data_IF_326403405687
#
_entry.id   IF_326403405687
#
_cell.length_a   1.000
_cell.length_b   1.000
_cell.length_c   1.000
_cell.angle_alpha   90.00
_cell.angle_beta   90.00
_cell.angle_gamma   90.00
#
_symmetry.space_group_name_H-M   'P 1'
#
loop_
_entity.id
_entity.type
_entity.pdbx_description
1 polymer ?
#
# COMPACT_ATOMS: atom_id res chain seq x y z
N UNK A 1 21.14 -31.41 4.19
CA UNK A 1 20.20 -30.39 3.62
C UNK A 1 19.91 -29.22 4.45
N UNK A 2 21.01 -28.65 5.21
CA UNK A 2 20.42 -27.66 5.92
C UNK A 2 20.06 -26.13 4.83
N UNK A 3 21.18 -26.35 3.65
CA UNK A 3 21.68 -25.06 2.85
C UNK A 3 20.74 -25.09 1.95
N UNK A 4 19.37 -25.74 1.51
CA UNK A 4 18.53 -25.79 0.38
C UNK A 4 17.55 -24.85 1.20
N UNK A 5 17.38 -25.01 2.89
CA UNK A 5 16.16 -24.24 3.00
C UNK A 5 16.74 -23.02 3.58
N UNK A 6 17.95 -22.45 3.67
CA UNK A 6 17.97 -21.01 3.77
C UNK A 6 17.61 -20.28 2.26
N UNK A 7 18.07 -20.97 1.37
CA UNK A 7 17.79 -20.60 -0.30
C UNK A 7 16.28 -19.89 -0.14
N UNK A 8 15.30 -21.11 0.27
CA UNK A 8 13.78 -20.66 0.20
C UNK A 8 13.58 -19.86 1.22
N UNK A 9 13.90 -19.23 1.84
CA UNK A 9 13.48 -18.88 2.85
C UNK A 9 13.96 -16.82 2.66
N UNK A 10 15.23 -17.12 2.01
CA UNK A 10 15.36 -15.56 1.57
C UNK A 10 14.99 -15.20 0.54
N UNK A 11 14.36 -15.74 -0.56
CA UNK A 11 14.20 -15.41 -2.17
C UNK A 11 12.32 -15.06 -1.31
N UNK A 12 11.98 -15.45 -0.37
CA UNK A 12 10.89 -14.79 0.00
C UNK A 12 10.43 -14.05 1.18
N UNK A 13 11.68 -13.77 1.68
CA UNK A 13 11.84 -12.25 2.64
C UNK A 13 11.78 -10.90 1.09
N UNK A 14 13.22 -11.76 0.35
CA UNK A 14 12.99 -10.64 -0.66
C UNK A 14 11.74 -10.16 -1.55
N UNK A 15 10.99 -11.03 -2.14
CA UNK A 15 9.57 -10.82 -2.48
C UNK A 15 8.99 -10.39 -1.87
N UNK A 16 8.89 -10.35 -0.75
CA UNK A 16 8.18 -9.57 0.42
C UNK A 16 8.15 -7.93 0.61
N UNK A 17 9.47 -7.98 0.51
CA UNK A 17 10.69 -6.64 0.95
C UNK A 17 10.27 -5.95 -0.64
N UNK A 18 10.41 -6.51 -1.41
CA UNK A 18 9.84 -6.02 -3.20
C UNK A 18 8.37 -5.24 -2.82
N UNK A 19 7.46 -5.96 -2.66
CA UNK A 19 5.62 -5.71 -2.78
C UNK A 19 5.39 -4.62 -1.23
N UNK A 20 6.33 -4.56 -0.55
CA UNK A 20 6.13 -3.36 0.54
C UNK A 20 6.45 -2.27 -0.02
N UNK A 21 8.14 -2.09 -0.63
CA UNK A 21 8.40 -0.82 -1.11
C UNK A 21 7.49 -0.78 -2.14
N UNK A 22 7.20 -1.41 -3.03
CA UNK A 22 5.98 -1.38 -4.12
C UNK A 22 4.77 -0.36 -3.28
N UNK A 23 4.28 -1.26 -2.62
CA UNK A 23 3.32 -0.50 -1.90
C UNK A 23 3.35 1.04 -0.68
N UNK A 24 4.69 1.31 -0.58
CA UNK A 24 5.68 2.76 -0.01
C UNK A 24 5.07 3.60 -1.03
N UNK A 25 5.59 3.32 -2.43
CA UNK A 25 5.95 3.91 -3.78
C UNK A 25 4.69 4.51 -4.20
N UNK A 26 3.50 3.33 -4.05
CA UNK A 26 2.42 3.47 -4.23
C UNK A 26 1.60 4.46 -3.79
N UNK A 27 1.81 4.88 -2.73
CA UNK A 27 1.03 5.53 -1.52
C UNK A 27 1.66 6.97 -1.46
N UNK A 28 3.00 7.15 -1.39
CA UNK A 28 3.81 8.41 -1.93
C UNK A 28 3.03 8.63 -3.39
N UNK A 29 3.06 8.23 -4.27
CA UNK A 29 2.64 8.42 -6.13
C UNK A 29 1.09 9.33 -5.46
N UNK A 30 0.48 8.15 -4.73
CA UNK A 30 -0.98 8.60 -4.66
C UNK A 30 -1.49 10.00 -4.22
N UNK A 31 -0.59 10.50 -2.77
CA UNK A 31 0.11 11.09 -2.36
C UNK A 31 -0.05 12.29 -3.19
N UNK A 32 1.26 12.32 -3.74
CA UNK A 32 1.56 13.63 -4.79
C UNK A 32 0.37 13.37 -5.71
N UNK A 33 0.14 13.15 -6.12
CA UNK A 33 -1.05 12.67 -7.32
C UNK A 33 -2.37 13.59 -6.97
N UNK A 34 -3.02 13.42 -5.87
CA UNK A 34 -3.69 14.23 -4.80
C UNK A 34 -3.42 15.71 -4.27
N UNK A 35 -2.17 15.85 -4.02
CA UNK A 35 -1.82 16.80 -4.25
C UNK A 35 -2.15 18.06 -5.33
N UNK A 36 -1.31 17.31 -6.13
CA UNK A 36 -1.56 17.89 -7.55
C UNK A 36 -2.63 18.47 -8.22
N UNK A 37 -3.75 17.50 -7.99
CA UNK A 37 -4.69 17.40 -8.76
C UNK A 37 -5.30 18.63 -7.75
N UNK A 38 -5.39 18.74 -6.15
CA UNK A 38 -6.39 20.06 -5.69
C UNK A 38 -5.67 21.21 -5.66
N UNK A 39 -4.62 21.30 -5.96
CA UNK A 39 -3.08 22.62 -6.09
C UNK A 39 -3.48 22.89 -7.76
N UNK A 40 -4.79 21.84 -8.41
CA UNK A 40 -5.47 23.03 -9.76
C UNK A 40 -6.76 22.73 -9.59
N UNK A 41 -7.06 22.72 -8.19
CA UNK A 41 -8.51 22.75 -7.90
C UNK A 41 -9.49 21.67 -8.33
N UNK A 42 -8.91 20.49 -8.52
CA UNK A 42 -9.63 19.12 -8.26
C UNK A 42 -10.60 18.84 -6.95
N UNK A 43 -11.82 18.50 -7.47
CA UNK A 43 -12.46 17.89 -5.81
C UNK A 43 -12.25 16.52 -5.45
N UNK A 44 -12.32 16.08 -4.65
CA UNK A 44 -11.81 14.91 -4.49
C UNK A 44 -12.81 14.25 -4.35
N UNK A 45 -13.06 12.92 -5.73
CA UNK A 45 -14.57 12.13 -5.52
C UNK A 45 -14.68 10.99 -4.89
N UNK A 46 -13.86 10.48 -4.18
CA UNK A 46 -13.53 9.44 -3.11
C UNK A 46 -14.38 9.89 -1.87
N UNK A 47 -15.28 9.68 -1.60
CA UNK A 47 -16.16 10.22 0.13
C UNK A 47 -15.36 9.97 1.13
N UNK A 48 -14.23 9.02 1.68
CA UNK A 48 -13.69 9.20 2.34
C UNK A 48 -12.14 9.95 2.37
N UNK A 49 -11.87 9.81 1.30
CA UNK A 49 -10.41 10.97 1.12
C UNK A 49 -11.12 11.96 1.35
N UNK A 50 -11.99 12.59 0.75
CA UNK A 50 -12.63 13.98 1.08
C UNK A 50 -12.94 14.52 2.40
N UNK A 51 -13.60 13.58 3.28
CA UNK A 51 -14.07 13.33 4.54
C UNK A 51 -12.81 13.49 4.98
N UNK A 52 -11.49 13.32 5.34
CA UNK A 52 -10.10 13.24 5.89
C UNK A 52 -9.77 14.34 5.31
N UNK A 53 -9.77 15.08 4.02
CA UNK A 53 -9.10 16.24 3.77
C UNK A 53 -10.00 17.07 4.39
N UNK A 54 -11.07 17.00 4.48
CA UNK A 54 -11.95 18.47 5.07
C UNK A 54 -11.95 18.38 6.58
N UNK A 55 -11.40 17.30 7.18
CA UNK A 55 -11.14 17.60 8.73
C UNK A 55 -10.14 17.47 9.04
N UNK A 56 -8.95 17.24 8.25
CA UNK A 56 -7.70 17.55 8.74
C UNK A 56 -6.95 17.86 7.28
N UNK A 57 -7.32 17.87 6.35
CA UNK A 57 -6.25 18.39 5.36
C UNK A 57 -5.33 17.44 4.95
N UNK A 58 -4.28 18.00 3.76
CA UNK A 58 -3.28 17.21 3.59
C UNK A 58 -2.83 16.69 4.67
N UNK A 59 -1.63 16.84 5.24
CA UNK A 59 -1.23 16.54 6.78
C UNK A 59 -2.19 15.36 7.34
N UNK A 60 -2.81 14.91 7.62
CA UNK A 60 -4.15 13.66 8.19
C UNK A 60 -4.14 12.77 6.80
N UNK A 61 -4.33 13.08 5.38
CA UNK A 61 -4.06 12.09 4.45
C UNK A 61 -2.54 11.63 4.81
N UNK A 62 -1.64 12.27 4.77
CA UNK A 62 -0.51 12.07 5.13
C UNK A 62 -0.04 10.50 5.82
N UNK A 63 -0.80 11.21 7.39
CA UNK A 63 -0.90 10.31 8.65
C UNK A 63 -1.54 9.04 8.18
N UNK A 64 -2.55 8.79 7.74
CA UNK A 64 -3.34 8.14 7.81
C UNK A 64 -2.57 6.84 6.07
N UNK A 65 -2.34 7.36 5.48
CA UNK A 65 -1.22 6.30 4.45
C UNK A 65 -0.09 6.02 4.89
N UNK A 66 0.13 6.75 5.83
CA UNK A 66 1.55 6.02 6.33
C UNK A 66 1.65 4.69 7.86
N UNK A 67 0.14 4.99 8.50
CA UNK A 67 -0.44 4.64 9.22
C UNK A 67 -0.83 3.18 8.67
N UNK A 68 -0.98 3.57 7.53
CA UNK A 68 -1.91 1.97 6.41
C UNK A 68 -0.57 0.93 6.13
N UNK A 69 0.28 2.18 5.72
CA UNK A 69 2.01 1.10 5.18
C UNK A 69 2.99 0.36 6.26
N UNK A 70 2.38 1.11 7.50
CA UNK A 70 2.98 0.48 8.65
C UNK A 70 2.33 -1.06 9.27
N UNK A 71 0.95 -0.78 9.23
CA UNK A 71 0.27 -1.61 9.60
C UNK A 71 0.24 -3.22 8.45
N UNK A 72 0.65 -2.69 7.51
CA UNK A 72 0.92 -3.91 7.21
C UNK A 72 2.27 -4.20 6.73
N UNK A 73 3.09 -3.78 7.34
CA UNK A 73 4.61 -3.83 7.36
C UNK A 73 4.14 -4.93 9.24
N UNK A 74 3.97 -4.54 9.93
CA UNK A 74 3.80 -5.46 11.40
C UNK A 74 2.93 -6.35 11.15
N UNK A 75 1.81 -6.51 10.15
CA UNK A 75 1.36 -7.84 9.91
C UNK A 75 1.77 -8.79 9.19
N UNK A 76 2.39 -8.62 8.25
CA UNK A 76 3.99 -9.02 7.63
C UNK A 76 4.81 -9.70 8.28
N UNK A 77 5.14 -8.82 9.27
CA UNK A 77 5.82 -9.45 10.92
C UNK A 77 5.88 -10.24 11.79
N UNK A 78 4.31 -9.85 11.95
CA UNK A 78 3.41 -11.10 13.28
C UNK A 78 3.46 -12.59 12.35
N UNK A 79 3.16 -12.10 11.00
CA UNK A 79 2.50 -13.36 10.32
C UNK A 79 4.09 -14.09 10.02
N UNK A 80 5.08 -13.56 9.73
CA UNK A 80 6.58 -14.01 10.06
C UNK A 80 7.10 -14.41 11.25
N UNK A 81 6.71 -13.51 12.12
CA UNK A 81 7.20 -14.23 14.22
C UNK A 81 6.52 -14.99 14.13
N UNK A 82 5.55 -15.22 14.42
CA UNK A 82 4.22 -15.97 14.95
C UNK A 82 3.67 -17.15 14.18
N UNK A 83 3.10 -17.09 12.88
CA UNK A 83 2.41 -18.20 12.39
C UNK A 83 3.37 -19.05 11.39
N UNK A 84 4.47 -19.08 11.00
CA UNK A 84 4.95 -19.62 10.29
C UNK A 84 5.29 -21.00 10.79
N UNK A 85 5.45 -21.30 12.25
CA UNK A 85 5.13 -22.62 13.08
C UNK A 85 3.82 -23.68 13.07
N UNK A 86 2.83 -23.01 12.57
CA UNK A 86 1.18 -23.60 12.74
C UNK A 86 0.77 -23.84 11.56
N UNK A 87 0.32 -25.33 11.54
CA UNK A 87 0.54 -25.74 9.88
C UNK A 87 -1.00 -25.43 9.06
N UNK A 88 -2.10 -25.10 10.29
CA UNK A 88 -3.32 -24.49 9.21
C UNK A 88 -3.91 -23.14 9.50
N UNK A 89 -3.63 -22.46 10.56
CA UNK A 89 -4.10 -20.82 10.36
C UNK A 89 -2.61 -20.21 10.25
N UNK A 90 -2.05 -20.62 10.18
CA UNK A 90 -0.52 -19.80 9.48
C UNK A 90 -0.32 -19.39 8.53
N UNK A 91 -0.73 -20.88 7.70
CA UNK A 91 -0.86 -21.12 6.37
C UNK A 91 -1.93 -20.04 5.57
N UNK A 92 -3.66 -19.85 6.27
CA UNK A 92 -4.34 -18.88 6.06
C UNK A 92 -4.27 -17.84 5.96
N UNK A 93 -3.46 -17.09 7.19
CA UNK A 93 -2.93 -15.88 7.78
C UNK A 93 -1.83 -15.28 6.58
N UNK A 94 -1.13 -15.77 6.05
CA UNK A 94 0.09 -15.79 5.64
C UNK A 94 -0.41 -15.86 4.01
N UNK A 95 -1.17 -16.15 3.11
CA UNK A 95 -1.73 -16.42 2.07
C UNK A 95 -2.78 -14.99 2.04
N UNK A 96 -3.46 -14.79 3.52
CA UNK A 96 -4.09 -13.43 3.56
C UNK A 96 -3.80 -12.09 3.19
N UNK A 97 -2.69 -12.29 3.86
CA UNK A 97 -1.59 -11.12 4.24
C UNK A 97 -0.78 -11.02 3.06
N UNK A 98 -0.32 -11.63 2.55
CA UNK A 98 -0.16 -11.58 1.03
C UNK A 98 -0.78 -11.50 -0.27
N UNK A 99 -1.87 -12.13 -0.58
CA UNK A 99 -3.20 -11.53 -1.56
C UNK A 99 -3.44 -10.42 -0.81
N UNK A 100 -3.60 -9.85 0.38
CA UNK A 100 -4.34 -8.68 0.47
C UNK A 100 -2.92 -7.52 -0.02
N UNK A 101 -1.83 -7.44 0.59
CA UNK A 101 -0.54 -6.37 0.26
C UNK A 101 -0.65 -6.58 -1.32
N UNK A 102 -0.40 -7.53 -2.30
CA UNK A 102 -0.63 -7.41 -3.37
C UNK A 102 -1.95 -6.80 -4.20
N UNK A 103 -3.05 -7.39 -3.48
CA UNK A 103 -4.07 -6.30 -3.88
C UNK A 103 -4.20 -4.68 -3.64
N UNK A 104 -3.80 -4.50 -2.84
CA UNK A 104 -3.50 -3.23 -2.24
C UNK A 104 -2.45 -2.47 -3.29
N UNK A 105 -1.47 -3.17 -3.99
CA UNK A 105 -0.42 -2.02 -4.85
C UNK A 105 -0.72 -2.19 -6.04
N UNK A 106 -2.06 -3.04 -6.17
CA UNK A 106 -2.57 -3.53 -7.76
C UNK A 106 -3.71 -2.38 -7.76
N UNK A 107 -4.66 -2.29 -7.08
CA UNK A 107 -5.55 -0.92 -6.59
C UNK A 107 -4.42 0.32 -6.51
N UNK A 108 -3.87 0.50 -5.69
CA UNK A 108 -3.19 1.68 -5.55
C UNK A 108 -2.60 2.45 -6.92
N UNK A 109 -1.99 1.41 -8.03
CA UNK A 109 -1.26 1.50 -8.98
C UNK A 109 -2.81 2.22 -10.19
N UNK A 110 -3.74 1.36 -10.16
CA UNK A 110 -5.17 1.75 -10.77
C UNK A 110 -5.75 3.14 -10.30
N UNK A 111 -6.06 2.96 -8.68
CA UNK A 111 -5.94 5.04 -8.58
C UNK A 111 -4.87 5.61 -8.91
N UNK A 112 -3.82 5.70 -8.97
CA UNK A 112 -2.50 7.06 -9.41
C UNK A 112 -2.69 6.51 -10.84
N UNK A 113 -3.44 5.60 -11.84
CA UNK A 113 -3.32 6.03 -13.23
C UNK A 113 -4.93 7.02 -13.08
N UNK A 114 -5.55 6.84 -12.32
CA UNK A 114 -6.73 7.35 -12.75
C UNK A 114 -6.80 8.92 -12.11
N UNK A 115 -6.17 9.02 -11.05
CA UNK A 115 -5.40 10.79 -10.76
C UNK A 115 -4.89 11.05 -11.69
N UNK A 116 -3.66 10.68 -12.51
CA UNK A 116 -3.13 11.01 -13.79
C UNK A 116 -4.11 11.36 -14.45
N UNK A 117 -5.12 10.60 -14.79
CA UNK A 117 -5.91 10.77 -15.84
C UNK A 117 -6.83 11.85 -15.53
N UNK A 118 -7.38 12.21 -14.34
CA UNK A 118 -7.52 13.69 -13.76
C UNK A 118 -7.52 14.59 -13.83
N UNK A 119 -5.51 14.40 -13.34
CA UNK A 119 -4.56 15.74 -13.69
C UNK A 119 -4.56 16.40 -14.97
N UNK A 120 -4.68 15.15 -16.18
CA UNK A 120 -4.35 15.29 -17.65
C UNK A 120 -5.84 16.19 -17.97
N UNK A 121 -7.05 16.03 -17.77
CA UNK A 121 -7.84 16.47 -17.78
C UNK A 121 -8.09 17.92 -17.24
N UNK A 122 -7.54 18.75 -16.20
CA UNK A 122 -7.64 19.63 -15.58
C UNK A 122 -7.11 21.20 -16.81
N UNK A 123 -7.99 22.19 -16.73
CA UNK A 123 -6.96 23.02 -17.43
C UNK A 123 -5.50 23.39 -17.18
N UNK A 124 -4.67 23.33 -18.31
CA UNK A 124 -3.61 23.83 -17.88
C UNK A 124 -2.39 22.41 -18.07
N UNK A 125 -3.17 21.51 -17.99
CA UNK A 125 -1.96 20.01 -18.67
C UNK A 125 -1.43 20.76 -19.47
#
# INVERSE_FOLDING_TARGET
MAAINRGSRSMRGTRIALWLLMLSLGQLADLLTTQAAMARGAVEANSVAASVLSTGGLGLLWVVKGSLVLAMGVAVLLVRRYWLGTERRGHVAGSLVWRGLQLSVVVLALTAVHNLSVIGLLPGA
#
